data_IF_125830425277
#
_entry.id   IF_125830425277
#
_cell.length_a   1.000
_cell.length_b   1.000
_cell.length_c   1.000
_cell.angle_alpha   90.00
_cell.angle_beta   90.00
_cell.angle_gamma   90.00
#
_symmetry.space_group_name_H-M   'P 1'
#
loop_
_entity.id
_entity.type
_entity.pdbx_description
1 polymer ?
#
# COMPACT_ATOMS: atom_id res chain seq x y z
N UNK A 1 63.90 32.03 29.04
CA UNK A 1 62.82 32.62 28.32
C UNK A 1 62.03 31.24 27.89
N UNK A 2 60.93 30.48 28.41
CA UNK A 2 60.66 29.23 28.08
C UNK A 2 59.25 29.57 26.97
N UNK A 3 59.11 29.37 25.69
CA UNK A 3 57.92 30.06 25.11
C UNK A 3 57.30 28.22 25.23
N UNK A 4 55.90 28.01 25.80
CA UNK A 4 54.84 27.12 25.52
C UNK A 4 54.10 27.33 24.40
N UNK A 5 54.11 26.61 23.31
CA UNK A 5 53.23 26.30 22.31
C UNK A 5 52.22 25.59 22.49
N UNK A 6 51.10 26.32 22.86
CA UNK A 6 49.80 25.41 23.19
C UNK A 6 49.32 25.25 21.42
N UNK A 7 49.25 23.86 21.31
CA UNK A 7 48.19 23.07 20.20
C UNK A 7 47.46 22.50 20.72
N UNK A 8 46.30 23.87 19.70
CA UNK A 8 45.00 23.52 19.91
C UNK A 8 44.45 22.59 18.81
N UNK A 9 44.18 21.32 19.08
CA UNK A 9 43.25 20.04 18.93
C UNK A 9 41.97 20.47 18.18
N UNK A 10 41.69 20.76 17.10
CA UNK A 10 40.69 21.13 16.25
C UNK A 10 39.58 19.81 16.20
N UNK A 11 38.74 19.10 17.32
CA UNK A 11 38.34 18.10 16.79
C UNK A 11 36.90 18.53 15.67
N UNK A 12 37.15 17.49 14.56
CA UNK A 12 36.28 18.31 13.36
C UNK A 12 35.39 17.32 13.86
N UNK A 13 34.23 17.56 14.15
CA UNK A 13 32.75 16.75 14.39
C UNK A 13 32.48 16.31 12.98
N UNK A 14 33.14 15.33 12.62
CA UNK A 14 32.01 14.38 11.10
C UNK A 14 30.37 14.44 11.64
N UNK A 15 29.67 15.09 11.24
CA UNK A 15 27.92 15.36 11.21
C UNK A 15 28.01 14.00 10.63
N UNK A 16 27.26 13.26 10.60
CA UNK A 16 26.97 12.24 9.53
C UNK A 16 25.05 12.82 9.09
N UNK A 17 25.88 12.81 7.42
CA UNK A 17 24.44 13.33 6.67
C UNK A 17 23.50 12.26 6.62
N UNK A 18 22.52 12.25 7.41
CA UNK A 18 21.11 11.36 7.02
C UNK A 18 20.80 11.70 5.73
N UNK A 19 20.31 11.09 4.72
CA UNK A 19 19.27 11.13 3.89
C UNK A 19 18.19 11.50 4.19
N UNK A 20 17.22 12.30 3.55
CA UNK A 20 15.97 13.15 3.80
C UNK A 20 15.03 11.59 3.45
N UNK A 21 14.34 11.85 4.20
CA UNK A 21 12.59 11.04 4.29
C UNK A 21 12.62 11.48 2.72
N UNK A 22 11.98 10.41 1.54
CA UNK A 22 11.95 10.54 0.22
C UNK A 22 10.19 10.74 -0.03
N UNK A 23 9.83 11.06 -0.58
CA UNK A 23 8.15 11.17 -0.81
C UNK A 23 8.41 10.74 -2.40
N UNK A 24 7.41 9.38 -2.94
CA UNK A 24 7.17 8.93 -3.44
C UNK A 24 5.53 8.77 -4.10
N UNK A 25 5.17 9.26 -5.31
CA UNK A 25 3.32 9.58 -5.84
C UNK A 25 3.62 7.74 -6.37
N UNK A 26 2.22 7.40 -6.22
CA UNK A 26 2.39 5.92 -6.77
C UNK A 26 1.73 6.33 -8.11
N UNK A 27 2.21 5.19 -9.20
CA UNK A 27 1.81 5.12 -10.39
C UNK A 27 0.41 4.82 -10.63
N UNK A 28 -0.37 5.09 -11.29
CA UNK A 28 -1.86 4.68 -11.35
C UNK A 28 -1.74 3.83 -12.34
N UNK A 29 -0.92 3.66 -13.47
CA UNK A 29 -0.91 2.93 -14.35
C UNK A 29 0.03 1.24 -13.90
N UNK A 30 0.39 1.66 -12.82
CA UNK A 30 1.01 0.14 -12.10
C UNK A 30 0.61 -0.16 -10.98
N UNK A 31 -0.35 0.59 -10.38
CA UNK A 31 -0.73 -0.03 -8.95
C UNK A 31 -1.83 -0.06 -9.38
N UNK A 32 -2.53 -1.78 -8.81
CA UNK A 32 -3.53 -2.27 -8.62
C UNK A 32 -3.55 -2.97 -7.60
N UNK A 33 -4.64 -3.00 -6.59
CA UNK A 33 -4.85 -3.74 -5.48
C UNK A 33 -6.03 -4.79 -6.25
N UNK A 34 -5.72 -5.73 -5.97
CA UNK A 34 -6.44 -6.83 -6.37
C UNK A 34 -6.81 -8.04 -5.57
N UNK A 35 -7.67 -8.79 -5.84
CA UNK A 35 -8.40 -9.61 -4.84
C UNK A 35 -9.09 -10.89 -5.15
N UNK A 36 -8.96 -11.66 -3.90
CA UNK A 36 -9.76 -13.05 -4.71
C UNK A 36 -10.31 -13.21 -3.10
N UNK A 37 -11.69 -13.26 -3.97
CA UNK A 37 -12.99 -14.11 -3.17
C UNK A 37 -13.98 -15.24 -3.14
N UNK A 38 -14.07 -15.61 -1.91
CA UNK A 38 -15.02 -17.16 -2.52
C UNK A 38 -16.34 -16.89 -2.80
N UNK A 39 -16.79 -18.07 -3.86
CA UNK A 39 -18.12 -17.98 -4.39
C UNK A 39 -18.54 -19.54 -4.28
N UNK A 40 -19.71 -19.59 -3.60
CA UNK A 40 -20.79 -20.19 -2.91
C UNK A 40 -19.46 -21.20 -2.01
N UNK A 41 -18.96 -21.42 -1.15
CA UNK A 41 -18.72 -21.93 -0.01
C UNK A 41 -17.33 -22.89 -0.71
N UNK A 42 -16.17 -22.32 -1.48
CA UNK A 42 -14.89 -23.16 -2.35
C UNK A 42 -15.61 -23.31 -3.36
N UNK A 43 -17.00 -23.04 -4.05
CA UNK A 43 -16.89 -24.00 -5.28
C UNK A 43 -15.82 -23.41 -6.53
N UNK A 44 -16.02 -22.02 -6.03
CA UNK A 44 -14.78 -21.36 -7.00
C UNK A 44 -13.97 -19.89 -6.27
N UNK A 45 -13.25 -19.26 -6.70
CA UNK A 45 -12.58 -18.58 -6.85
C UNK A 45 -12.75 -17.24 -7.67
N UNK A 46 -13.44 -16.13 -7.30
CA UNK A 46 -13.44 -15.05 -8.24
C UNK A 46 -12.51 -13.79 -7.91
N UNK A 47 -12.06 -13.41 -9.38
CA UNK A 47 -10.88 -12.36 -9.15
C UNK A 47 -11.13 -10.92 -9.72
N UNK A 48 -10.75 -10.39 -8.85
CA UNK A 48 -11.13 -8.85 -9.38
C UNK A 48 -10.15 -8.04 -8.87
N UNK A 49 -9.41 -6.25 -9.41
CA UNK A 49 -8.63 -5.54 -9.12
C UNK A 49 -9.49 -4.22 -8.86
N UNK A 50 -9.17 -3.17 -8.33
CA UNK A 50 -9.58 -1.65 -8.80
C UNK A 50 -8.21 -1.70 -9.58
N UNK A 51 -8.97 -0.76 -10.64
CA UNK A 51 -8.32 -0.05 -12.24
C UNK A 51 -7.91 1.52 -11.60
N UNK A 52 -7.82 2.08 -10.53
CA UNK A 52 -7.72 3.21 -10.38
C UNK A 52 -7.32 3.36 -8.80
N UNK A 53 -5.81 3.69 -8.30
CA UNK A 53 -5.13 4.09 -6.91
C UNK A 53 -4.61 5.29 -6.94
N UNK A 54 -4.56 5.84 -6.50
CA UNK A 54 -3.84 7.01 -6.09
C UNK A 54 -2.83 6.94 -4.95
N UNK A 55 -1.89 7.44 -4.52
CA UNK A 55 -1.66 7.43 -3.38
C UNK A 55 0.14 8.29 -3.42
N UNK A 56 0.34 8.43 -1.96
CA UNK A 56 1.75 9.11 -1.79
C UNK A 56 2.59 7.96 -0.56
N UNK A 57 3.97 7.34 -0.90
CA UNK A 57 4.47 7.06 0.25
C UNK A 57 5.86 7.58 0.64
N UNK A 58 5.67 7.92 2.28
CA UNK A 58 7.19 9.04 2.73
C UNK A 58 8.38 7.39 3.07
N UNK A 59 9.16 7.10 2.51
CA UNK A 59 10.34 6.24 2.78
C UNK A 59 11.93 6.90 3.17
N UNK A 60 12.14 6.45 4.32
CA UNK A 60 13.73 7.06 4.82
C UNK A 60 13.98 5.74 5.18
N UNK A 61 15.14 5.48 3.99
CA UNK A 61 15.90 3.98 3.89
C UNK A 61 16.94 3.73 4.99
N UNK A 62 17.38 5.12 5.55
CA UNK A 62 18.75 5.08 6.57
C UNK A 62 17.99 4.83 8.13
N UNK A 63 16.91 5.85 7.80
CA UNK A 63 15.84 5.45 9.48
C UNK A 63 15.25 4.78 9.78
N UNK A 64 15.12 3.54 8.54
CA UNK A 64 14.35 2.45 8.40
C UNK A 64 12.57 2.67 8.83
N UNK A 65 12.10 3.98 8.15
CA UNK A 65 10.80 4.07 8.51
C UNK A 65 10.09 4.88 7.30
N UNK A 66 9.02 4.93 7.16
CA UNK A 66 8.13 5.48 6.73
C UNK A 66 6.11 5.60 6.78
N UNK A 67 5.59 6.13 5.80
CA UNK A 67 4.46 6.25 5.72
C UNK A 67 3.82 5.73 4.34
N UNK A 68 2.26 5.64 4.23
CA UNK A 68 2.05 5.35 3.49
C UNK A 68 0.55 5.86 3.80
N UNK A 69 -0.49 6.21 2.64
CA UNK A 69 -1.32 6.96 2.39
C UNK A 69 -1.73 6.61 0.91
N UNK A 70 -3.06 5.75 0.77
CA UNK A 70 -3.66 5.29 -0.21
C UNK A 70 -4.90 5.62 -0.59
N UNK A 71 -5.46 5.67 -1.71
CA UNK A 71 -7.12 5.88 -1.56
C UNK A 71 -7.52 5.11 -3.06
N UNK A 72 -8.32 4.31 -3.15
CA UNK A 72 -8.65 3.28 -4.15
C UNK A 72 -9.98 3.87 -4.65
N UNK A 73 -10.26 3.90 -5.61
CA UNK A 73 -11.73 4.14 -6.22
C UNK A 73 -12.33 3.13 -6.62
N UNK A 74 -13.85 3.10 -5.81
CA UNK A 74 -14.53 1.71 -5.71
C UNK A 74 -14.98 1.46 -6.94
N UNK A 75 -15.53 2.55 -7.83
CA UNK A 75 -16.03 2.56 -9.12
C UNK A 75 -15.62 1.92 -10.14
N UNK A 76 -14.06 1.64 -9.95
CA UNK A 76 -13.08 1.28 -10.56
C UNK A 76 -12.91 0.18 -10.96
N UNK A 77 -13.47 -0.71 -9.59
CA UNK A 77 -13.83 -2.42 -9.44
C UNK A 77 -14.02 -2.95 -11.18
N UNK A 78 -13.01 -4.27 -11.10
CA UNK A 78 -12.80 -4.86 -12.36
C UNK A 78 -12.66 -6.95 -11.91
N UNK A 79 -13.87 -6.92 -12.67
CA UNK A 79 -13.59 -9.01 -12.61
C UNK A 79 -13.67 -9.09 -13.82
N UNK A 80 -13.41 -8.25 -15.08
CA UNK A 80 -13.29 -8.77 -16.38
C UNK A 80 -14.58 -8.95 -17.05
N UNK A 81 -15.64 -9.11 -16.25
CA UNK A 81 -17.32 -9.04 -16.22
C UNK A 81 -18.05 -7.92 -16.33
N UNK A 82 -18.50 -6.71 -17.16
CA UNK A 82 -19.58 -5.59 -17.19
C UNK A 82 -20.33 -5.70 -15.90
N UNK A 83 -21.19 -6.94 -16.28
CA UNK A 83 -22.67 -7.49 -14.83
C UNK A 83 -22.13 -7.36 -14.22
N UNK A 84 -20.71 -7.97 -13.39
CA UNK A 84 -20.67 -8.25 -12.10
C UNK A 84 -20.01 -7.27 -11.68
N UNK A 85 -19.31 -6.47 -12.19
CA UNK A 85 -18.34 -5.06 -11.84
C UNK A 85 -19.87 -4.15 -11.47
N UNK A 86 -20.95 -4.10 -12.36
CA UNK A 86 -21.78 -3.39 -11.96
C UNK A 86 -22.77 -3.54 -10.62
N UNK A 87 -22.73 -5.16 -10.16
CA UNK A 87 -23.63 -5.54 -9.35
C UNK A 87 -22.64 -5.20 -7.90
N UNK A 88 -21.28 -5.14 -8.03
CA UNK A 88 -20.13 -5.14 -6.52
C UNK A 88 -20.13 -3.89 -6.50
N UNK A 89 -20.82 -3.03 -7.46
CA UNK A 89 -20.69 -1.35 -7.10
C UNK A 89 -22.04 -0.88 -6.75
N UNK A 90 -23.38 -1.90 -6.78
CA UNK A 90 -24.45 -1.53 -6.21
C UNK A 90 -24.73 -1.56 -5.14
N UNK A 91 -25.71 -1.09 -4.12
CA UNK A 91 -26.29 -0.86 -2.37
C UNK A 91 -25.76 -2.25 -2.13
N UNK A 92 -26.07 -3.16 -2.79
CA UNK A 92 -26.04 -4.78 -2.12
C UNK A 92 -24.28 -5.26 -2.00
N UNK A 93 -23.74 -4.54 -2.40
CA UNK A 93 -22.24 -4.91 -1.81
C UNK A 93 -21.15 -4.21 -1.53
N UNK A 94 -20.58 -3.14 -2.54
CA UNK A 94 -20.25 -2.22 -2.24
C UNK A 94 -20.47 -0.62 -1.73
N UNK A 95 -21.88 -0.40 -2.45
CA UNK A 95 -22.73 1.15 -2.06
C UNK A 95 -21.61 2.51 -2.40
N UNK A 96 -21.17 2.31 -3.91
CA UNK A 96 -20.32 2.78 -4.32
C UNK A 96 -20.69 4.12 -4.55
N UNK A 97 -22.23 4.39 -5.04
CA UNK A 97 -22.70 5.62 -4.71
C UNK A 97 -22.14 6.62 -3.18
N UNK A 98 -22.63 5.70 -2.26
CA UNK A 98 -22.52 6.54 -0.95
C UNK A 98 -21.25 6.77 -0.65
N UNK A 99 -20.74 5.20 -0.53
CA UNK A 99 -18.96 4.94 -0.27
C UNK A 99 -17.76 5.20 -1.44
N UNK A 100 -17.89 5.78 -2.65
CA UNK A 100 -16.62 5.66 -3.67
C UNK A 100 -15.85 5.32 -3.49
N UNK A 101 -14.72 5.73 -2.20
CA UNK A 101 -13.32 5.36 -2.28
C UNK A 101 -13.38 4.59 -0.94
N UNK A 102 -12.30 3.71 -1.27
CA UNK A 102 -11.94 3.03 0.31
C UNK A 102 -10.05 3.55 0.44
N UNK A 103 -9.79 3.83 1.65
CA UNK A 103 -8.26 4.50 1.58
C UNK A 103 -7.66 3.29 3.06
N UNK A 104 -6.14 3.58 2.19
CA UNK A 104 -5.37 3.11 3.93
C UNK A 104 -4.26 4.25 4.02
N UNK A 105 -4.14 4.39 5.21
CA UNK A 105 -2.88 5.10 5.69
C UNK A 105 -2.29 4.07 7.12
N UNK A 106 -1.12 3.84 6.68
CA UNK A 106 -0.04 3.37 7.94
C UNK A 106 1.15 3.37 7.88
N UNK A 107 1.79 2.99 8.71
CA UNK A 107 3.59 3.33 8.61
C UNK A 107 4.14 1.60 8.38
N UNK A 108 5.73 1.84 7.90
CA UNK A 108 6.52 0.67 8.06
C UNK A 108 6.71 0.47 9.15
N UNK A 109 6.48 -0.78 9.81
CA UNK A 109 6.76 -1.44 10.79
C UNK A 109 7.73 -2.50 10.92
N UNK A 110 8.15 -3.36 9.90
CA UNK A 110 9.09 -4.33 9.76
C UNK A 110 10.19 -4.00 8.48
N UNK A 111 11.37 -3.93 8.94
CA UNK A 111 12.19 -4.02 8.18
C UNK A 111 13.23 -5.28 7.43
N UNK A 112 13.55 -5.80 6.26
CA UNK A 112 14.70 -6.84 6.24
C UNK A 112 15.47 -5.86 5.04
N UNK A 113 16.83 -5.84 5.83
CA UNK A 113 17.77 -4.66 5.94
C UNK A 113 17.30 -3.31 5.92
N UNK A 114 17.41 -2.77 4.82
CA UNK A 114 16.94 -0.92 4.70
C UNK A 114 15.20 -1.89 4.31
N UNK A 115 14.96 -2.47 3.29
CA UNK A 115 13.65 -2.78 2.25
C UNK A 115 12.50 -2.85 3.61
N UNK A 116 11.42 -2.37 2.91
CA UNK A 116 10.00 -2.49 3.88
C UNK A 116 9.71 -3.62 3.93
N UNK A 117 9.29 -4.57 4.74
CA UNK A 117 8.69 -6.12 5.18
C UNK A 117 7.44 -5.96 5.61
N UNK A 118 6.66 -5.08 6.34
CA UNK A 118 5.54 -4.84 6.86
C UNK A 118 5.14 -3.23 6.95
N UNK A 119 3.77 -3.23 7.01
CA UNK A 119 3.06 -1.83 7.10
C UNK A 119 1.71 -1.94 7.93
N UNK A 120 1.54 -1.76 8.87
CA UNK A 120 0.29 -1.48 9.47
C UNK A 120 -0.25 -0.43 9.72
N UNK A 121 -1.59 -0.36 9.28
CA UNK A 121 -2.55 0.97 9.53
C UNK A 121 -3.53 0.69 9.85
N UNK A 122 -4.80 1.43 9.04
CA UNK A 122 -5.73 1.38 9.17
C UNK A 122 -6.81 1.43 7.52
N UNK A 123 -7.43 0.59 7.74
CA UNK A 123 -8.45 0.47 6.06
C UNK A 123 -9.87 1.04 6.48
N UNK A 124 -10.12 2.34 6.17
CA UNK A 124 -11.47 2.40 5.52
C UNK A 124 -12.14 2.06 4.39
N UNK A 125 -13.43 1.43 4.55
CA UNK A 125 -14.03 0.67 3.15
C UNK A 125 -15.69 0.73 3.75
N UNK A 126 -16.56 1.01 2.90
CA UNK A 126 -17.67 1.24 3.02
C UNK A 126 -18.28 1.53 4.64
N UNK A 127 -17.44 2.93 4.55
CA UNK A 127 -17.70 3.82 6.25
C UNK A 127 -17.14 3.65 7.07
N UNK A 128 -16.63 1.86 7.09
CA UNK A 128 -16.05 1.43 8.14
C UNK A 128 -14.63 1.40 8.11
N UNK A 129 -13.71 1.51 9.38
CA UNK A 129 -12.57 1.52 9.98
C UNK A 129 -11.88 0.35 10.57
N UNK A 130 -11.09 -0.07 10.43
CA UNK A 130 -10.38 -1.17 11.00
C UNK A 130 -8.76 -1.39 10.75
N UNK A 131 -8.10 -2.12 11.75
CA UNK A 131 -6.87 -2.16 11.57
C UNK A 131 -6.78 -3.49 10.27
N UNK A 132 -5.47 -3.11 9.44
CA UNK A 132 -4.83 -4.32 8.59
C UNK A 132 -3.56 -4.07 8.51
N UNK A 133 -3.06 -5.27 8.41
CA UNK A 133 -0.96 -5.19 7.96
C UNK A 133 -1.61 -5.99 7.13
N UNK A 134 -0.50 -4.76 6.12
CA UNK A 134 0.17 -5.58 5.06
C UNK A 134 1.93 -6.32 4.89
N UNK A 135 1.78 -7.37 4.40
CA UNK A 135 2.75 -7.97 4.09
C UNK A 135 3.42 -7.60 3.08
N UNK A 136 4.65 -7.14 2.88
CA UNK A 136 5.66 -6.65 1.92
C UNK A 136 6.24 -7.90 1.41
N UNK A 137 6.18 -8.91 0.31
CA UNK A 137 6.15 -9.99 -0.07
C UNK A 137 7.60 -9.58 -1.06
N UNK A 138 7.70 -8.34 -1.83
CA UNK A 138 9.11 -8.01 -2.14
C UNK A 138 9.21 -6.54 -2.54
N UNK A 139 10.29 -6.37 -2.67
CA UNK A 139 10.85 -4.65 -2.63
C UNK A 139 12.02 -4.47 -3.25
N UNK A 140 11.70 -3.80 -4.43
CA UNK A 140 13.18 -3.16 -5.41
C UNK A 140 12.87 -1.27 -5.50
N UNK A 141 13.85 -1.29 -5.81
CA UNK A 141 13.85 0.34 -6.58
C UNK A 141 14.89 0.06 -8.18
N UNK A 142 14.71 0.56 -9.05
CA UNK A 142 15.54 -0.03 -10.06
C UNK A 142 15.89 2.18 -10.55
N UNK A 143 16.94 2.44 -11.12
CA UNK A 143 16.83 3.06 -12.67
C UNK A 143 16.00 3.01 -13.61
N UNK A 144 14.90 3.40 -13.80
CA UNK A 144 14.20 2.95 -14.82
C UNK A 144 14.91 3.18 -15.87
N UNK A 145 14.88 2.57 -17.45
CA UNK A 145 15.22 2.26 -18.36
C UNK A 145 14.78 3.30 -19.61
N UNK A 146 13.43 4.11 -19.11
CA UNK A 146 12.74 4.50 -20.15
C UNK A 146 12.99 6.25 -19.10
N UNK A 147 12.65 6.48 -18.38
CA UNK A 147 12.88 7.59 -17.73
C UNK A 147 13.97 7.95 -17.18
N UNK A 148 15.17 7.28 -17.12
CA UNK A 148 16.17 7.28 -15.85
C UNK A 148 16.26 7.95 -14.50
N UNK A 149 14.88 8.04 -13.76
CA UNK A 149 14.19 8.29 -12.83
C UNK A 149 14.54 6.62 -12.16
N UNK A 150 14.05 7.17 -10.45
CA UNK A 150 14.22 5.91 -9.93
C UNK A 150 12.88 5.40 -9.71
N UNK A 151 12.55 4.63 -9.75
CA UNK A 151 10.99 3.56 -10.13
C UNK A 151 11.59 2.26 -8.14
N UNK A 152 10.19 2.51 -7.53
CA UNK A 152 10.35 1.69 -6.25
C UNK A 152 9.08 0.96 -7.24
N UNK A 153 9.18 -0.63 -6.98
CA UNK A 153 7.93 -1.10 -7.08
C UNK A 153 7.94 -2.58 -6.03
N UNK A 154 6.74 -2.71 -5.38
CA UNK A 154 6.37 -3.99 -4.41
C UNK A 154 5.39 -4.55 -4.79
N UNK A 155 5.48 -5.75 -4.23
CA UNK A 155 4.08 -6.71 -4.17
C UNK A 155 3.83 -6.85 -2.82
N UNK A 156 2.88 -6.73 -2.76
CA UNK A 156 2.08 -6.55 -1.21
C UNK A 156 1.30 -8.22 -0.80
N UNK A 157 0.71 -8.39 0.45
CA UNK A 157 -0.69 -9.75 0.70
C UNK A 157 -0.77 -9.23 1.79
N UNK A 158 -2.32 -9.73 1.91
CA UNK A 158 -3.27 -9.62 3.32
C UNK A 158 -4.43 -10.41 2.90
N UNK A 159 -4.51 -10.21 4.41
CA UNK A 159 -6.34 -11.43 4.20
C UNK A 159 -6.99 -10.11 5.33
N UNK A 160 -7.96 -10.57 4.29
CA UNK A 160 -9.55 -9.44 5.59
C UNK A 160 -10.74 -10.59 5.90
N UNK A 161 -11.07 -9.72 6.35
CA UNK A 161 -12.68 -10.24 6.32
C UNK A 161 -13.92 -9.34 6.04
N UNK A 162 -14.25 -9.36 4.64
CA UNK A 162 -14.70 -7.97 4.33
C UNK A 162 -16.43 -7.56 4.87
N UNK A 163 -16.75 -8.64 6.20
CA UNK A 163 -18.11 -8.37 6.82
C UNK A 163 -17.58 -7.57 7.70
N UNK A 164 -16.33 -7.71 8.07
CA UNK A 164 -15.82 -6.87 9.08
C UNK A 164 -16.05 -5.16 8.87
N UNK A 165 -16.25 -4.85 7.00
CA UNK A 165 -16.38 -3.83 6.87
C UNK A 165 -18.23 -3.18 6.23
N UNK A 166 -19.28 -4.19 6.47
CA UNK A 166 -20.15 -4.62 6.23
C UNK A 166 -20.66 -4.57 5.20
N UNK A 167 -19.18 -5.07 3.80
CA UNK A 167 -19.71 -6.02 2.77
C UNK A 167 -19.63 -7.56 2.97
N UNK A 168 -21.04 -7.66 3.32
CA UNK A 168 -21.23 -8.93 3.75
C UNK A 168 -22.41 -10.18 2.67
N UNK A 169 -22.70 -9.03 1.34
CA UNK A 169 -22.91 -9.86 0.12
C UNK A 169 -22.53 -11.68 0.21
N UNK A 170 -23.88 -12.16 0.34
CA UNK A 170 -23.67 -13.83 -0.22
C UNK A 170 -23.08 -14.66 0.99
N UNK A 171 -23.26 -14.03 2.59
CA UNK A 171 -23.36 -14.90 3.63
C UNK A 171 -24.37 -16.02 3.88
N UNK A 172 -25.56 -15.23 3.71
CA UNK A 172 -26.39 -16.63 3.42
C UNK A 172 -26.67 -17.31 2.24
N UNK A 173 -25.76 -17.39 1.36
CA UNK A 173 -25.58 -18.14 0.69
C UNK A 173 -24.22 -19.54 0.94
N UNK A 174 -23.90 -19.26 1.85
CA UNK A 174 -22.61 -20.01 2.59
C UNK A 174 -20.99 -19.03 1.75
N UNK A 175 -21.02 -18.00 1.16
CA UNK A 175 -19.77 -17.61 0.95
C UNK A 175 -18.74 -17.14 2.19
N UNK A 176 -17.84 -17.64 2.06
CA UNK A 176 -17.08 -17.15 2.63
C UNK A 176 -16.48 -15.68 2.63
N UNK A 177 -16.78 -15.04 3.90
CA UNK A 177 -16.24 -13.53 4.14
C UNK A 177 -14.75 -13.20 3.99
N UNK A 178 -13.73 -14.12 3.65
CA UNK A 178 -12.16 -14.01 3.95
C UNK A 178 -12.18 -13.79 2.70
N UNK A 179 -11.36 -12.12 2.51
CA UNK A 179 -10.65 -12.40 1.06
C UNK A 179 -9.01 -11.92 0.97
N UNK A 180 -8.36 -12.59 0.26
CA UNK A 180 -7.11 -12.39 0.35
C UNK A 180 -6.76 -11.30 -1.05
N UNK A 181 -5.64 -10.46 -0.35
CA UNK A 181 -5.20 -9.35 -0.94
C UNK A 181 -4.65 -9.70 -1.48
N UNK A 182 -3.77 -9.07 -2.70
CA UNK A 182 -2.73 -9.03 -4.07
C UNK A 182 -2.44 -8.30 -4.34
N UNK A 183 -1.37 -7.20 -3.86
CA UNK A 183 -1.09 -5.82 -4.15
C UNK A 183 0.16 -5.58 -5.08
N UNK A 184 0.22 -5.41 -5.96
CA UNK A 184 1.02 -4.84 -6.68
C UNK A 184 1.05 -3.33 -6.87
N UNK A 185 2.00 -2.22 -6.34
CA UNK A 185 2.23 -1.54 -6.67
C UNK A 185 3.50 -0.31 -6.84
N UNK A 186 3.89 0.49 -7.99
CA UNK A 186 4.91 1.08 -8.53
C UNK A 186 4.74 2.78 -7.92
N UNK A 187 5.91 3.30 -7.64
CA UNK A 187 6.13 4.95 -7.40
C UNK A 187 7.67 5.29 -7.67
N UNK A 188 7.08 6.24 -7.64
CA UNK A 188 8.81 7.39 -8.03
C UNK A 188 8.68 8.82 -7.68
N UNK A 189 9.99 9.29 -6.74
CA UNK A 189 9.53 10.50 -6.29
C UNK A 189 9.09 11.31 -6.72
N UNK A 190 8.18 12.29 -5.92
CA UNK A 190 7.96 13.34 -6.36
C UNK A 190 8.56 14.23 -6.41
N UNK A 191 8.24 14.80 -7.89
CA UNK A 191 9.59 16.03 -8.54
C UNK A 191 9.29 17.40 -7.54
#
# INVERSE_FOLDING_TARGET
MNRIVLASMAALACASAFAAPVTYTLDPAHTYPSFAADHFGGLSVWRGKFNSTSGKVVYDKDAKSGSLDVTIDINSINFGMPKLDEHAKSAEIFDAAKYPTATFSGKFTKFNGSAPAEAQGTLTMHGVTKPVTLKIDSFKCIQSPLTKKEVCGVEVSSTINRADFGVNYGDKYGFNQEVKLQIQAEGSPAG
#
